data_IF_978986128630
#
_entry.id   IF_978986128630
#
_cell.length_a   1.000
_cell.length_b   1.000
_cell.length_c   1.000
_cell.angle_alpha   90.00
_cell.angle_beta   90.00
_cell.angle_gamma   90.00
#
_symmetry.space_group_name_H-M   'P 1'
#
loop_
_entity.id
_entity.type
_entity.pdbx_description
1 polymer ?
#
# COMPACT_ATOMS: atom_id res chain seq x y z
N UNK A 1 -1.77 -12.03 26.16
CA UNK A 1 -3.24 -11.97 25.89
C UNK A 1 -3.79 -10.79 25.11
N UNK A 2 -4.70 -10.49 23.87
CA UNK A 2 -4.95 -9.32 23.57
C UNK A 2 -6.02 -8.67 24.52
N UNK A 3 -5.74 -7.63 25.52
CA UNK A 3 -6.21 -6.60 25.90
C UNK A 3 -7.44 -5.65 25.17
N UNK A 4 -8.79 -5.41 25.61
CA UNK A 4 -9.19 -4.08 25.18
C UNK A 4 -10.23 -4.92 23.63
N UNK A 5 -10.03 -5.83 23.63
CA UNK A 5 -10.93 -6.71 22.59
C UNK A 5 -12.35 -6.10 22.23
N UNK A 6 -12.83 -5.83 23.43
CA UNK A 6 -13.96 -5.29 23.89
C UNK A 6 -13.68 -4.14 24.48
N UNK A 7 -15.03 -3.40 24.58
CA UNK A 7 -14.56 -2.10 25.37
C UNK A 7 -15.67 -1.49 26.07
N UNK A 8 -15.51 -1.23 27.52
CA UNK A 8 -17.06 -1.31 28.22
C UNK A 8 -17.36 -2.32 28.88
N UNK A 9 -16.72 -3.50 29.13
CA UNK A 9 -16.91 -4.97 29.41
C UNK A 9 -17.74 -4.89 30.58
N UNK A 10 -19.17 -5.92 30.15
CA UNK A 10 -19.60 -6.53 31.07
C UNK A 10 -19.79 -7.74 31.44
N UNK A 11 -20.29 -8.24 32.48
CA UNK A 11 -19.88 -9.84 33.17
C UNK A 11 -20.45 -10.87 32.10
N UNK A 12 -21.21 -10.06 30.80
CA UNK A 12 -21.75 -11.12 29.83
C UNK A 12 -20.40 -11.68 29.09
N UNK A 13 -19.20 -10.42 28.79
CA UNK A 13 -17.92 -10.67 28.17
C UNK A 13 -16.61 -11.10 29.11
N UNK A 14 -17.06 -12.41 29.17
CA UNK A 14 -15.84 -13.87 29.93
C UNK A 14 -15.60 -14.87 29.61
N UNK A 15 -14.79 -14.91 29.17
CA UNK A 15 -14.11 -16.79 28.62
C UNK A 15 -13.01 -17.10 29.63
N UNK A 16 -13.14 -18.44 30.06
CA UNK A 16 -11.88 -18.95 30.91
C UNK A 16 -10.60 -18.78 30.46
N UNK A 17 -10.04 -18.42 28.99
CA UNK A 17 -9.19 -18.74 28.05
C UNK A 17 -8.40 -17.21 28.24
N UNK A 18 -9.21 -16.40 28.87
CA UNK A 18 -8.37 -15.04 28.79
C UNK A 18 -8.76 -13.73 28.64
N UNK A 19 -10.71 -13.34 28.38
CA UNK A 19 -11.18 -12.54 28.25
C UNK A 19 -12.00 -12.01 29.21
N UNK A 20 -12.53 -11.34 29.67
CA UNK A 20 -13.68 -10.22 30.73
C UNK A 20 -12.73 -9.85 31.54
N UNK A 21 -13.58 -8.68 32.54
CA UNK A 21 -13.54 -7.60 33.20
C UNK A 21 -12.22 -7.70 34.11
N UNK A 22 -12.12 -9.28 34.74
CA UNK A 22 -10.86 -9.78 35.70
C UNK A 22 -9.66 -10.04 34.93
N UNK A 23 -9.62 -9.83 33.26
CA UNK A 23 -7.94 -10.01 32.94
C UNK A 23 -7.94 -8.62 31.91
N UNK A 24 -8.72 -7.27 31.70
CA UNK A 24 -8.41 -6.41 31.80
C UNK A 24 -7.48 -5.46 32.66
N UNK A 25 -6.37 -4.59 31.92
CA UNK A 25 -5.48 -3.63 32.98
C UNK A 25 -6.48 -2.41 33.05
N UNK A 26 -6.93 -1.84 32.67
CA UNK A 26 -8.04 -0.68 33.39
C UNK A 26 -9.49 -1.35 33.04
N UNK A 27 -9.99 -0.12 34.47
CA UNK A 27 -11.37 -0.54 34.08
C UNK A 27 -12.33 0.08 33.29
N UNK A 28 -13.15 -0.31 33.19
CA UNK A 28 -14.59 -0.22 32.39
C UNK A 28 -14.80 1.39 32.08
N UNK A 29 -14.55 2.11 31.12
CA UNK A 29 -14.68 3.44 31.11
C UNK A 29 -13.16 4.32 30.51
N UNK A 30 -12.54 3.48 30.87
CA UNK A 30 -10.55 3.79 30.79
C UNK A 30 -10.03 3.04 30.15
N UNK A 31 -10.45 1.91 30.17
CA UNK A 31 -9.54 0.66 29.22
C UNK A 31 -10.58 1.49 27.72
N UNK A 32 -8.94 1.22 26.53
CA UNK A 32 -9.62 0.93 25.31
C UNK A 32 -8.56 0.99 24.38
N UNK A 33 -9.05 0.65 23.11
CA UNK A 33 -7.98 0.33 21.69
C UNK A 33 -7.60 2.00 21.35
N UNK A 34 -6.40 1.64 21.10
CA UNK A 34 -5.57 3.05 20.00
C UNK A 34 -6.48 3.45 19.03
N UNK A 35 -6.56 4.63 19.28
CA UNK A 35 -7.43 5.68 18.12
C UNK A 35 -6.63 6.76 17.27
N UNK A 36 -6.95 6.44 16.44
CA UNK A 36 -6.90 8.13 15.83
C UNK A 36 -5.33 8.32 15.41
N UNK A 37 -4.44 6.61 15.47
CA UNK A 37 -3.49 6.82 14.90
C UNK A 37 -2.65 7.43 13.74
N UNK A 38 -1.64 7.73 13.43
CA UNK A 38 -0.99 8.44 11.65
C UNK A 38 0.49 7.83 12.15
N UNK A 39 0.81 6.73 10.68
CA UNK A 39 1.73 6.54 10.29
C UNK A 39 1.73 7.03 9.46
N UNK A 40 2.57 8.07 9.00
CA UNK A 40 2.63 9.13 7.66
C UNK A 40 3.84 9.30 6.96
N UNK A 41 4.43 9.16 5.39
CA UNK A 41 5.55 9.75 4.48
C UNK A 41 7.04 9.35 5.45
N UNK A 42 6.39 8.12 6.16
CA UNK A 42 7.93 7.20 6.52
C UNK A 42 8.64 6.60 5.28
N UNK A 43 9.89 6.41 5.41
CA UNK A 43 10.71 5.41 4.36
C UNK A 43 11.32 4.66 5.08
N UNK A 44 10.54 3.44 4.88
CA UNK A 44 11.34 2.20 5.88
C UNK A 44 12.25 1.18 4.89
N UNK A 45 12.90 0.71 5.35
CA UNK A 45 14.31 -0.14 4.39
C UNK A 45 14.83 -0.52 5.80
N UNK A 46 14.20 -2.12 5.33
CA UNK A 46 14.65 -3.46 6.01
C UNK A 46 14.56 -3.88 7.50
N UNK A 47 13.51 -3.27 7.45
CA UNK A 47 12.85 -3.91 8.90
C UNK A 47 12.54 -5.20 9.01
N UNK A 48 12.65 -5.84 10.33
CA UNK A 48 12.05 -7.25 10.58
C UNK A 48 13.62 -8.39 10.28
N UNK A 49 14.39 -7.92 10.45
CA UNK A 49 15.88 -8.81 9.80
C UNK A 49 16.39 -9.85 10.58
N UNK A 50 16.41 -9.05 11.98
CA UNK A 50 16.60 -10.48 13.27
C UNK A 50 14.99 -11.36 13.63
N UNK A 51 13.85 -10.51 13.48
CA UNK A 51 12.92 -12.18 13.90
C UNK A 51 11.85 -11.95 12.92
N UNK A 52 12.09 -12.55 11.89
CA UNK A 52 11.83 -12.44 10.13
C UNK A 52 10.01 -12.38 10.42
N UNK A 53 9.30 -13.07 11.34
CA UNK A 53 8.14 -13.08 12.00
C UNK A 53 7.37 -11.58 11.69
N UNK A 54 8.37 -10.38 11.76
CA UNK A 54 7.63 -9.01 12.14
C UNK A 54 7.45 -8.65 10.95
N UNK A 55 5.83 -7.23 10.71
CA UNK A 55 5.56 -6.73 9.46
C UNK A 55 6.44 -5.61 10.08
N UNK A 56 6.37 -4.55 9.23
CA UNK A 56 6.99 -3.55 9.07
C UNK A 56 6.53 -2.38 10.44
N UNK A 57 4.98 -2.26 9.72
CA UNK A 57 3.76 -1.75 10.27
C UNK A 57 2.63 -2.72 10.94
N UNK A 58 2.76 -3.01 12.33
CA UNK A 58 1.61 -3.98 12.43
C UNK A 58 0.85 -3.09 13.52
N UNK A 59 -0.55 -3.31 13.23
CA UNK A 59 -1.60 -2.69 14.21
C UNK A 59 -2.39 -4.10 14.45
N UNK A 60 -2.81 -3.53 15.92
CA UNK A 60 -3.77 -5.36 15.90
C UNK A 60 -5.04 -4.32 16.06
N UNK A 61 -5.91 -4.30 17.08
CA UNK A 61 -7.40 -3.90 17.25
C UNK A 61 -7.19 -2.47 17.44
N UNK A 62 -7.21 -1.66 16.37
CA UNK A 62 -7.43 -0.45 16.23
C UNK A 62 -8.96 0.34 15.61
N UNK A 63 -8.68 1.37 16.34
CA UNK A 63 -9.70 2.24 15.26
C UNK A 63 -9.05 4.04 15.15
N UNK A 64 -9.99 4.03 13.21
CA UNK A 64 -9.33 5.35 12.98
C UNK A 64 -7.89 5.33 12.76
N UNK A 65 -7.26 4.54 12.48
CA UNK A 65 -5.27 4.10 12.08
C UNK A 65 -5.76 4.92 10.81
N UNK A 66 -4.58 5.59 10.28
CA UNK A 66 -4.53 6.16 9.22
C UNK A 66 -2.47 5.90 9.06
N UNK A 67 -2.55 4.87 8.12
CA UNK A 67 -1.49 4.42 7.26
C UNK A 67 -1.24 4.77 6.34
N UNK A 68 -0.79 6.15 5.76
CA UNK A 68 -0.74 6.79 4.49
C UNK A 68 0.59 7.32 3.79
N UNK A 69 0.48 7.22 2.68
CA UNK A 69 2.01 7.76 2.32
C UNK A 69 3.14 7.35 2.82
N UNK A 70 3.23 5.99 2.88
CA UNK A 70 4.21 5.62 3.29
C UNK A 70 5.39 4.43 2.11
N UNK A 71 6.28 4.66 1.82
CA UNK A 71 7.07 4.21 1.02
C UNK A 71 8.20 3.06 2.31
N UNK A 72 7.56 1.57 2.22
CA UNK A 72 7.90 0.61 2.61
C UNK A 72 8.77 -0.70 2.03
N UNK A 73 10.33 -1.04 2.20
CA UNK A 73 10.60 -1.97 1.21
C UNK A 73 11.59 -3.09 2.33
N UNK A 74 11.67 -3.94 0.94
CA UNK A 74 12.93 -4.85 1.60
C UNK A 74 12.23 -5.49 3.16
N UNK A 75 11.39 -6.15 2.86
CA UNK A 75 11.22 -6.68 4.26
C UNK A 75 10.79 -8.40 4.25
N UNK A 76 11.29 -8.89 5.23
CA UNK A 76 11.80 -10.50 5.58
C UNK A 76 10.06 -11.09 5.25
N UNK A 77 9.27 -10.44 6.04
CA UNK A 77 7.69 -10.99 6.25
C UNK A 77 6.58 -10.15 5.38
N UNK A 78 5.86 -9.81 5.97
CA UNK A 78 4.85 -8.08 5.00
C UNK A 78 5.05 -7.06 5.51
N UNK A 79 5.09 -6.00 4.45
CA UNK A 79 4.99 -4.07 4.82
C UNK A 79 3.86 -3.88 5.98
N UNK A 80 2.60 -4.14 5.59
CA UNK A 80 1.44 -4.11 6.62
C UNK A 80 0.84 -5.59 7.20
N UNK A 81 0.64 -5.03 8.83
CA UNK A 81 -0.10 -5.79 8.93
C UNK A 81 -1.56 -5.49 9.86
N UNK A 82 -2.81 -5.61 9.18
CA UNK A 82 -3.70 -4.64 10.55
C UNK A 82 -4.73 -5.73 11.00
N UNK A 83 -4.96 -5.60 12.52
CA UNK A 83 -6.12 -6.35 12.74
C UNK A 83 -5.26 -7.30 13.54
N UNK A 84 -6.88 -8.54 14.20
CA UNK A 84 -6.32 -9.18 15.25
C UNK A 84 -7.17 -10.62 15.28
N UNK A 85 -6.76 -11.86 15.77
CA UNK A 85 -7.23 -12.65 16.45
C UNK A 85 -8.41 -13.40 15.86
N UNK A 86 -8.06 -13.89 14.35
CA UNK A 86 -8.85 -14.28 13.16
C UNK A 86 -10.41 -13.76 13.21
N UNK A 87 -11.52 -14.93 13.07
CA UNK A 87 -12.85 -14.83 13.49
C UNK A 87 -13.23 -14.55 14.79
N UNK A 88 -12.57 -15.10 15.70
CA UNK A 88 -12.60 -16.11 17.39
C UNK A 88 -13.76 -14.44 18.01
N UNK A 89 -13.45 -13.76 17.39
CA UNK A 89 -14.16 -12.71 18.05
C UNK A 89 -15.65 -12.08 16.91
N UNK A 90 -16.14 -12.41 16.03
CA UNK A 90 -16.80 -12.47 15.31
C UNK A 90 -18.49 -12.51 16.08
N UNK A 91 -18.48 -13.25 17.33
CA UNK A 91 -19.97 -13.38 17.31
C UNK A 91 -21.04 -14.82 17.30
N UNK A 92 -19.70 -15.32 16.23
CA UNK A 92 -20.74 -16.96 15.98
C UNK A 92 -20.90 -17.87 16.82
N UNK A 93 -21.56 -18.79 16.94
CA UNK A 93 -22.18 -19.26 17.72
C UNK A 93 -20.70 -20.24 18.41
N UNK A 94 -19.34 -20.51 17.87
CA UNK A 94 -18.73 -21.30 18.23
C UNK A 94 -17.33 -20.54 18.18
N UNK A 95 -17.85 -19.03 18.15
CA UNK A 95 -17.16 -17.91 18.70
C UNK A 95 -16.49 -17.77 19.96
N UNK A 96 -15.43 -16.91 20.67
CA UNK A 96 -14.72 -17.07 22.30
C UNK A 96 -15.80 -16.28 23.02
N UNK A 97 -16.74 -15.17 22.62
CA UNK A 97 -17.87 -14.70 22.86
C UNK A 97 -19.07 -14.91 22.40
N UNK A 98 -19.91 -16.05 22.45
CA UNK A 98 -20.69 -16.65 21.62
C UNK A 98 -22.12 -15.42 21.19
N UNK A 99 -22.69 -14.98 20.33
CA UNK A 99 -23.63 -13.92 20.28
C UNK A 99 -23.41 -12.00 20.49
N UNK A 100 -22.11 -11.95 21.06
CA UNK A 100 -21.30 -10.54 21.77
C UNK A 100 -19.96 -10.67 20.36
N UNK A 101 -20.36 -10.05 19.10
CA UNK A 101 -19.24 -9.41 18.73
C UNK A 101 -18.53 -8.33 18.91
N UNK A 102 -16.92 -8.79 18.67
CA UNK A 102 -16.18 -7.24 18.82
C UNK A 102 -16.83 -6.38 18.14
N UNK A 103 -16.64 -4.70 18.50
CA UNK A 103 -16.71 -3.35 18.02
C UNK A 103 -15.72 -2.16 17.36
N UNK A 104 -14.51 -2.84 18.47
CA UNK A 104 -13.54 -1.85 18.85
C UNK A 104 -13.01 -1.53 17.54
N UNK A 105 -12.65 -2.41 16.56
CA UNK A 105 -12.25 -2.55 15.12
C UNK A 105 -12.70 -1.73 13.61
N UNK A 106 -12.45 -0.73 13.53
CA UNK A 106 -12.67 -0.33 12.49
C UNK A 106 -12.52 1.18 11.78
N UNK A 107 -13.00 1.47 10.44
CA UNK A 107 -12.85 2.81 10.23
C UNK A 107 -11.71 3.36 9.98
N UNK A 108 -9.97 2.11 9.45
CA UNK A 108 -9.00 2.47 9.48
C UNK A 108 -9.11 2.75 8.10
N UNK A 109 -7.51 3.45 7.65
CA UNK A 109 -7.02 3.58 6.59
C UNK A 109 -5.78 3.45 6.07
N UNK A 110 -5.45 2.49 4.79
CA UNK A 110 -4.50 2.14 4.93
C UNK A 110 -4.22 2.05 3.44
N UNK A 111 -3.72 3.90 2.56
CA UNK A 111 -4.09 4.55 1.90
C UNK A 111 -2.95 4.98 1.15
N UNK A 112 -2.26 5.20 -0.12
CA UNK A 112 -1.70 5.89 -0.74
C UNK A 112 -0.05 5.25 -0.68
N UNK A 113 -0.22 4.02 -0.50
CA UNK A 113 1.26 3.19 0.28
C UNK A 113 1.97 2.77 -1.02
N UNK A 114 3.70 2.89 -0.91
CA UNK A 114 4.06 2.30 -1.59
C UNK A 114 5.01 0.76 -1.36
N UNK A 115 4.56 -0.38 -1.91
CA UNK A 115 5.19 -1.11 -1.07
C UNK A 115 6.17 -1.97 -1.71
N UNK A 116 7.05 -2.43 -1.21
CA UNK A 116 8.23 -2.90 -2.44
C UNK A 116 8.80 -3.99 -2.04
N UNK A 117 8.90 -5.33 -2.88
CA UNK A 117 10.18 -6.62 -2.31
C UNK A 117 9.61 -6.79 -0.46
N UNK A 118 8.67 -7.97 -0.62
CA UNK A 118 8.59 -8.36 0.63
C UNK A 118 8.11 -9.91 0.66
N UNK A 119 8.33 -10.80 1.16
CA UNK A 119 8.35 -11.83 1.08
C UNK A 119 9.68 -12.65 0.78
N UNK A 120 10.23 -11.81 1.58
CA UNK A 120 11.68 -12.49 1.23
C UNK A 120 12.55 -13.65 2.03
N UNK A 121 11.86 -13.45 2.90
CA UNK A 121 12.28 -14.93 3.82
C UNK A 121 11.14 -15.66 3.75
N UNK A 122 9.91 -15.31 4.66
CA UNK A 122 9.10 -16.27 5.02
C UNK A 122 7.67 -16.00 3.74
N UNK A 123 6.84 -16.99 4.37
CA UNK A 123 5.61 -17.02 3.08
C UNK A 123 4.60 -16.64 4.01
N UNK A 124 2.79 -16.92 3.82
CA UNK A 124 2.00 -16.27 4.10
C UNK A 124 1.66 -15.29 4.75
N UNK A 125 1.92 -14.52 3.39
CA UNK A 125 1.44 -12.57 3.88
C UNK A 125 1.13 -12.40 2.61
N UNK A 126 0.59 -11.08 2.85
CA UNK A 126 0.51 -9.74 1.40
C UNK A 126 1.39 -8.81 1.80
N UNK A 127 1.18 -7.89 0.72
CA UNK A 127 1.97 -6.68 1.09
C UNK A 127 0.92 -5.86 2.27
N UNK A 128 -0.08 -6.15 2.11
CA UNK A 128 -1.39 -5.53 3.03
C UNK A 128 -1.55 -7.03 3.68
N UNK A 129 -1.71 -7.15 4.88
CA UNK A 129 -2.67 -7.82 5.29
C UNK A 129 -3.56 -7.62 6.38
N UNK A 130 -4.53 -8.25 6.55
CA UNK A 130 -5.41 -7.48 7.14
C UNK A 130 -6.40 -9.16 8.12
N UNK A 131 -6.51 -9.23 9.20
CA UNK A 131 -7.27 -10.34 10.43
C UNK A 131 -8.33 -9.60 10.63
N UNK A 132 -9.48 -10.45 10.76
CA UNK A 132 -10.54 -10.18 11.91
C UNK A 132 -11.68 -9.09 11.49
N UNK A 133 -12.66 -8.63 12.49
CA UNK A 133 -13.62 -7.39 11.69
C UNK A 133 -13.56 -6.20 11.90
N UNK A 134 -13.62 -5.54 10.50
CA UNK A 134 -12.88 -4.39 10.62
C UNK A 134 -13.79 -2.96 10.14
N UNK A 135 -14.85 -3.15 10.57
CA UNK A 135 -16.03 -2.22 9.35
C UNK A 135 -15.68 -0.65 8.53
N UNK A 136 -15.73 -0.59 7.70
CA UNK A 136 -15.49 1.04 7.21
C UNK A 136 -13.98 1.23 7.05
N UNK A 137 -13.11 0.37 7.23
CA UNK A 137 -12.22 0.08 6.57
C UNK A 137 -11.43 0.42 5.17
N UNK A 138 -10.94 1.49 4.66
CA UNK A 138 -10.03 1.06 3.70
C UNK A 138 -9.05 1.46 3.21
N UNK A 139 -8.49 0.35 2.02
CA UNK A 139 -7.31 0.53 1.60
C UNK A 139 -7.09 0.86 -0.36
N UNK A 140 -6.91 2.18 0.02
CA UNK A 140 -6.94 2.61 -1.78
C UNK A 140 -5.78 3.44 -2.20
N UNK A 141 -5.65 3.51 -3.56
CA UNK A 141 -4.57 3.68 -3.89
C UNK A 141 -2.65 3.47 -3.50
N UNK A 142 -3.15 2.30 -3.19
CA UNK A 142 -1.92 1.26 -2.67
C UNK A 142 -0.91 0.87 -4.06
N UNK A 143 0.76 1.32 -3.94
CA UNK A 143 1.17 0.54 -5.18
C UNK A 143 2.15 -0.20 -4.54
N UNK A 144 2.00 -1.82 -5.15
CA UNK A 144 2.97 -2.71 -4.72
C UNK A 144 3.81 -3.18 -6.00
N UNK A 145 5.02 -3.62 -5.37
CA UNK A 145 5.85 -4.37 -6.59
C UNK A 145 6.50 -5.45 -5.52
N UNK A 146 6.22 -6.65 -6.52
CA UNK A 146 6.67 -8.37 -5.55
C UNK A 146 7.31 -8.43 -5.85
N UNK A 147 8.63 -9.00 -4.74
CA UNK A 147 9.55 -10.33 -5.56
C UNK A 147 9.01 -11.81 -5.83
N UNK A 148 9.41 -12.17 -6.25
CA UNK A 148 9.05 -13.40 -7.14
C UNK A 148 8.92 -14.98 -6.08
N UNK A 149 9.45 -14.93 -5.12
CA UNK A 149 10.29 -15.80 -3.90
C UNK A 149 9.56 -16.14 -2.89
N UNK A 150 8.42 -15.43 -2.19
CA UNK A 150 7.71 -16.16 -1.15
C UNK A 150 6.73 -14.84 -1.10
N UNK A 151 6.07 -14.56 -1.69
CA UNK A 151 4.94 -13.61 -1.53
C UNK A 151 3.49 -14.57 -1.79
N UNK A 152 2.69 -14.73 -1.44
CA UNK A 152 1.52 -15.03 -1.81
C UNK A 152 0.42 -13.90 -2.27
N UNK A 153 0.23 -12.90 -1.70
CA UNK A 153 -1.09 -12.24 -2.10
C UNK A 153 -0.29 -10.65 -1.80
N UNK A 154 -0.85 -9.90 -3.04
CA UNK A 154 -0.78 -8.27 -2.54
C UNK A 154 -2.00 -7.81 -1.66
N UNK A 155 -2.73 -7.64 -1.63
CA UNK A 155 -3.47 -7.88 -0.37
C UNK A 155 -3.84 -8.93 0.02
N UNK A 156 -4.01 -9.41 1.64
CA UNK A 156 -3.93 -10.67 1.98
C UNK A 156 -5.16 -10.58 3.33
N UNK A 157 -6.56 -10.43 3.08
CA UNK A 157 -8.01 -10.70 3.74
C UNK A 157 -7.20 -12.25 4.22
N UNK A 158 -7.29 -12.59 5.57
CA UNK A 158 -7.01 -13.77 6.32
C UNK A 158 -8.29 -13.98 7.37
N UNK A 159 -8.54 -14.76 8.21
CA UNK A 159 -9.35 -15.71 8.78
C UNK A 159 -10.22 -14.09 9.65
N UNK A 160 -11.24 -14.07 9.48
CA UNK A 160 -12.25 -12.88 9.56
C UNK A 160 -12.55 -11.71 9.55
N UNK A 161 -11.56 -11.50 8.76
CA UNK A 161 -11.47 -9.81 7.94
C UNK A 161 -12.66 -9.67 7.36
N UNK A 162 -13.65 -8.37 7.48
CA UNK A 162 -14.72 -8.15 7.03
C UNK A 162 -14.76 -7.11 7.34
N UNK A 163 -15.79 -5.96 6.84
CA UNK A 163 -15.97 -4.67 6.52
C UNK A 163 -15.08 -4.20 5.66
N UNK A 164 -14.13 -4.17 4.80
CA UNK A 164 -12.62 -3.92 4.25
C UNK A 164 -13.58 -3.46 2.75
N UNK A 165 -13.18 -2.32 2.25
CA UNK A 165 -13.25 -2.19 0.55
C UNK A 165 -11.85 -1.28 0.43
N UNK A 166 -12.31 -1.71 -1.03
CA UNK A 166 -10.65 -1.28 -1.58
C UNK A 166 -10.75 -0.15 -3.14
N UNK A 167 -10.17 0.44 -3.37
CA UNK A 167 -10.17 1.19 -4.83
C UNK A 167 -9.19 2.02 -5.18
N UNK A 168 -8.63 1.78 -6.10
CA UNK A 168 -7.32 2.53 -7.20
C UNK A 168 -6.35 1.86 -6.91
N UNK A 169 -5.95 0.37 -6.85
CA UNK A 169 -4.99 -0.27 -6.01
C UNK A 169 -3.90 -0.54 -7.63
N UNK A 170 -2.57 0.01 -7.58
CA UNK A 170 -1.54 -0.52 -8.26
C UNK A 170 -0.95 -2.06 -7.77
N UNK A 171 -1.00 -3.18 -8.91
CA UNK A 171 0.08 -4.01 -7.93
C UNK A 171 0.91 -4.85 -9.31
N UNK A 172 1.76 -4.11 -9.37
CA UNK A 172 3.29 -5.07 -10.06
C UNK A 172 3.82 -6.49 -9.68
N UNK A 173 3.10 -7.57 -9.96
CA UNK A 173 3.14 -8.55 -9.29
C UNK A 173 3.47 -10.16 -9.79
N UNK A 174 4.08 -9.73 -11.24
CA UNK A 174 3.92 -10.95 -12.11
C UNK A 174 2.46 -11.83 -12.40
N UNK A 175 2.73 -12.77 -12.25
CA UNK A 175 1.57 -13.87 -11.90
C UNK A 175 1.23 -13.93 -10.61
N UNK A 176 1.34 -13.66 -9.72
CA UNK A 176 0.49 -13.54 -7.93
C UNK A 176 -0.23 -13.43 -7.98
N UNK A 177 -0.63 -13.99 -6.77
CA UNK A 177 -2.33 -13.13 -6.14
C UNK A 177 -3.03 -11.59 -6.36
N UNK A 178 -3.61 -11.34 -6.51
CA UNK A 178 -3.71 -10.17 -6.50
C UNK A 178 -4.51 -10.20 -4.74
N UNK A 179 -5.66 -11.16 -4.90
CA UNK A 179 -6.57 -10.88 -3.63
C UNK A 179 -6.45 -13.04 -3.27
N UNK A 180 -7.00 -12.95 -2.30
CA UNK A 180 -7.59 -14.54 -1.80
C UNK A 180 -8.53 -13.95 -0.60
N UNK A 181 -9.65 -13.81 -1.59
CA UNK A 181 -11.28 -13.88 -1.07
C UNK A 181 -11.94 -15.12 -1.09
N UNK A 182 -11.13 -16.19 -0.98
CA UNK A 182 -12.06 -17.78 -1.01
C UNK A 182 -12.43 -18.17 0.62
N UNK A 183 -13.56 -19.06 0.80
CA UNK A 183 -14.93 -18.99 1.82
C UNK A 183 -13.77 -19.99 2.93
N UNK A 184 -12.78 -19.34 3.02
CA UNK A 184 -12.14 -20.05 4.28
C UNK A 184 -11.32 -18.98 5.35
N UNK A 185 -12.04 -19.58 6.65
CA UNK A 185 -11.63 -18.97 8.07
C UNK A 185 -12.84 -17.64 7.73
N UNK A 186 -14.38 -17.43 7.55
CA UNK A 186 -15.43 -16.55 7.72
C UNK A 186 -14.43 -15.22 7.13
N UNK A 187 -14.09 -15.32 6.14
CA UNK A 187 -14.07 -13.79 5.60
C UNK A 187 -15.74 -13.22 4.99
N UNK A 188 -15.98 -12.20 5.03
CA UNK A 188 -17.21 -11.78 4.36
C UNK A 188 -17.06 -9.90 4.09
N UNK A 189 -17.96 -9.57 3.29
CA UNK A 189 -18.04 -7.80 3.40
C UNK A 189 -16.93 -7.82 2.95
N UNK A 190 -16.09 -7.84 1.56
CA UNK A 190 -14.85 -7.52 1.31
C UNK A 190 -15.12 -7.17 -0.38
N UNK A 191 -14.68 -5.75 -0.99
CA UNK A 191 -15.43 -5.01 -2.23
C UNK A 191 -14.07 -5.04 -2.47
N UNK A 192 -13.11 -5.12 -3.11
CA UNK A 192 -12.11 -4.30 -3.90
C UNK A 192 -12.77 -3.96 -6.06
N UNK A 193 -12.67 -2.90 -6.16
CA UNK A 193 -12.86 -1.89 -7.38
C UNK A 193 -11.67 -1.41 -7.86
N UNK A 194 -11.82 -1.33 -9.34
CA UNK A 194 -10.68 -0.37 -10.13
C UNK A 194 -9.26 -1.10 -9.74
N UNK A 195 -8.79 -2.26 -9.73
CA UNK A 195 -7.34 -2.22 -9.31
C UNK A 195 -6.37 -2.61 -10.87
N UNK A 196 -5.55 -1.98 -10.92
CA UNK A 196 -4.48 -2.33 -12.10
C UNK A 196 -3.42 -3.06 -11.48
N UNK A 197 -3.23 -4.19 -12.70
CA UNK A 197 -2.38 -4.86 -12.03
C UNK A 197 -1.85 -5.79 -13.16
N UNK A 198 -0.47 -6.61 -12.93
CA UNK A 198 0.08 -7.72 -14.16
C UNK A 198 -0.64 -8.83 -13.84
N UNK A 199 -0.95 -8.93 -13.43
CA UNK A 199 -1.80 -10.75 -13.01
C UNK A 199 -3.47 -10.40 -12.73
N UNK A 200 -3.76 -11.86 -13.17
CA UNK A 200 -5.15 -11.99 -13.28
C UNK A 200 -5.97 -12.92 -12.67
N UNK A 201 -4.82 -13.42 -12.00
CA UNK A 201 -4.79 -14.33 -10.16
C UNK A 201 -5.57 -13.79 -9.01
N UNK A 202 -7.38 -14.57 -9.15
CA UNK A 202 -8.13 -13.50 -7.78
C UNK A 202 -8.98 -14.65 -7.48
N UNK A 203 -8.82 -15.18 -5.98
CA UNK A 203 -9.37 -16.25 -5.87
C UNK A 203 -10.82 -15.90 -5.35
N UNK A 204 -11.99 -16.08 -5.06
CA UNK A 204 -13.60 -15.47 -5.14
C UNK A 204 -14.22 -16.82 -4.51
N UNK A 205 -14.82 -16.64 -3.33
CA UNK A 205 -15.79 -17.65 -2.81
C UNK A 205 -16.30 -17.90 -0.66
N UNK A 206 -15.89 -16.49 -0.68
CA UNK A 206 -16.36 -15.71 0.66
C UNK A 206 -17.95 -15.31 0.36
N UNK A 207 -18.52 -14.90 1.47
CA UNK A 207 -19.85 -14.64 1.27
C UNK A 207 -19.76 -12.95 1.63
N UNK A 208 -20.61 -12.43 0.88
CA UNK A 208 -20.47 -11.02 0.25
C UNK A 208 -18.91 -10.62 -0.52
N UNK A 209 -18.22 -10.83 -0.80
CA UNK A 209 -17.46 -10.60 -1.54
C UNK A 209 -17.05 -10.20 -2.98
N UNK A 210 -16.20 -9.08 -3.42
CA UNK A 210 -16.49 -8.89 -4.66
C UNK A 210 -15.05 -8.33 -5.33
N UNK A 211 -14.20 -8.74 -6.56
CA UNK A 211 -13.29 -7.64 -7.25
C UNK A 211 -13.95 -7.44 -8.13
N UNK A 212 -13.87 -5.72 -8.53
CA UNK A 212 -14.62 -5.48 -10.03
C UNK A 212 -13.71 -4.46 -10.42
N UNK A 213 -13.77 -4.10 -12.00
CA UNK A 213 -12.43 -3.83 -12.77
C UNK A 213 -11.43 -3.99 -12.57
N UNK A 214 -10.69 -5.23 -12.52
CA UNK A 214 -9.49 -5.65 -12.44
C UNK A 214 -9.15 -5.53 -14.06
N UNK A 215 -7.96 -4.43 -14.03
CA UNK A 215 -7.51 -4.09 -15.14
C UNK A 215 -6.11 -4.75 -15.21
N UNK A 216 -6.28 -5.62 -16.24
CA UNK A 216 -4.63 -6.51 -16.27
C UNK A 216 -3.88 -5.38 -17.21
N UNK A 217 -2.78 -5.50 -17.11
CA UNK A 217 -1.39 -5.11 -18.25
C UNK A 217 -0.24 -5.81 -17.95
N UNK A 218 -0.62 -7.20 -18.33
CA UNK A 218 0.99 -8.13 -18.49
C UNK A 218 2.11 -7.67 -18.40
N UNK A 219 2.68 -6.67 -19.25
CA UNK A 219 3.52 -5.79 -19.86
C UNK A 219 3.86 -4.96 -18.98
N UNK A 220 3.64 -4.82 -17.87
CA UNK A 220 4.19 -3.69 -16.73
C UNK A 220 4.05 -2.53 -17.33
N UNK A 221 3.61 -2.32 -18.28
CA UNK A 221 3.60 -0.60 -18.80
C UNK A 221 2.36 -0.01 -18.78
N UNK A 222 1.86 1.31 -17.92
CA UNK A 222 0.84 1.50 -17.13
C UNK A 222 0.18 2.28 -17.62
N UNK A 223 -1.05 2.77 -18.17
CA UNK A 223 -1.90 3.80 -18.82
C UNK A 223 -1.55 5.27 -17.21
N UNK A 224 -1.71 5.82 -18.40
CA UNK A 224 -1.72 7.18 -17.49
C UNK A 224 -2.71 7.30 -15.98
N UNK A 225 -3.60 6.88 -15.75
CA UNK A 225 -4.59 6.70 -14.81
C UNK A 225 -4.04 5.81 -13.50
N UNK A 226 -3.13 4.90 -13.91
CA UNK A 226 -2.41 3.79 -13.34
C UNK A 226 -1.21 4.22 -12.79
N UNK A 227 -0.43 5.21 -13.10
CA UNK A 227 0.53 5.64 -13.29
C UNK A 227 0.51 6.90 -12.27
N UNK A 228 -0.58 7.85 -12.17
CA UNK A 228 -0.83 8.82 -11.11
C UNK A 228 -1.02 7.93 -9.97
N UNK A 229 -1.97 6.82 -10.04
CA UNK A 229 -1.80 6.52 -8.71
C UNK A 229 -0.42 5.92 -8.28
N UNK A 230 0.58 5.52 -9.04
CA UNK A 230 1.73 4.85 -8.82
C UNK A 230 2.41 6.16 -8.12
N UNK A 231 2.01 7.38 -9.00
CA UNK A 231 3.18 8.73 -8.40
C UNK A 231 2.58 8.82 -7.16
N UNK A 232 1.11 8.98 -6.99
CA UNK A 232 0.47 9.30 -5.49
C UNK A 232 0.91 8.83 -4.51
N UNK A 233 1.68 7.32 -4.91
CA UNK A 233 1.82 6.46 -3.61
C UNK A 233 2.85 7.02 -3.28
N UNK A 234 3.14 6.17 -1.73
CA UNK A 234 4.39 6.84 -1.17
C UNK A 234 4.84 8.40 -0.68
N UNK A 235 5.49 8.39 -0.22
CA UNK A 235 6.40 9.90 0.01
C UNK A 235 5.51 11.22 -0.52
N UNK A 236 5.19 12.03 0.32
CA UNK A 236 4.88 13.46 -0.97
C UNK A 236 6.11 14.31 -0.92
N UNK A 237 5.94 15.10 -2.00
CA UNK A 237 7.14 16.68 -2.26
C UNK A 237 7.77 16.88 -1.09
N UNK A 238 7.12 17.00 0.30
CA UNK A 238 7.64 17.30 1.09
C UNK A 238 8.78 16.51 1.93
N UNK A 239 8.44 15.59 1.84
CA UNK A 239 9.39 14.25 2.59
C UNK A 239 9.93 13.39 1.51
N UNK A 240 10.44 13.56 0.09
CA UNK A 240 10.37 12.63 -1.00
C UNK A 240 12.71 12.87 -0.25
N UNK A 241 12.68 13.55 0.28
CA UNK A 241 14.43 13.48 0.55
C UNK A 241 14.58 12.60 1.66
N UNK A 242 13.84 11.84 2.29
CA UNK A 242 13.67 11.13 3.29
C UNK A 242 14.60 9.38 2.65
N UNK A 243 14.74 9.50 1.15
CA UNK A 243 14.82 8.37 0.36
C UNK A 243 15.69 8.87 -0.87
N UNK A 244 16.38 8.07 -1.83
CA UNK A 244 16.89 7.84 -3.16
C UNK A 244 16.09 8.50 -4.07
N UNK A 245 16.31 9.74 -4.98
CA UNK A 245 15.79 10.04 -5.83
C UNK A 245 15.22 9.33 -6.78
N UNK A 246 16.44 8.21 -7.43
CA UNK A 246 15.72 7.52 -7.76
C UNK A 246 14.64 6.51 -7.31
N UNK A 247 13.98 6.52 -6.25
CA UNK A 247 13.27 5.34 -5.69
C UNK A 247 12.18 6.25 -5.35
N UNK A 248 11.60 7.89 -5.45
CA UNK A 248 10.38 8.17 -5.29
C UNK A 248 10.28 8.72 -6.80
N UNK A 249 10.73 9.32 -7.84
CA UNK A 249 10.21 9.85 -9.22
C UNK A 249 10.41 8.95 -10.07
N UNK A 250 9.28 9.14 -10.96
CA UNK A 250 9.32 7.91 -12.20
C UNK A 250 9.69 6.55 -11.56
N UNK A 251 9.21 5.67 -11.26
CA UNK A 251 9.78 4.73 -10.13
C UNK A 251 8.87 3.32 -11.44
N UNK A 252 8.21 3.85 -11.96
CA UNK A 252 7.36 2.84 -12.75
C UNK A 252 7.68 2.60 -14.37
N UNK A 253 7.47 2.26 -15.60
CA UNK A 253 7.11 2.33 -16.95
C UNK A 253 5.87 3.10 -17.33
N UNK A 254 5.80 3.62 -17.79
CA UNK A 254 4.07 4.49 -18.30
C UNK A 254 4.45 4.64 -19.79
N UNK A 255 2.78 4.95 -20.25
CA UNK A 255 2.98 5.27 -21.95
C UNK A 255 1.41 6.49 -21.30
N UNK A 256 2.18 8.10 -22.39
CA UNK A 256 1.16 9.17 -22.31
C UNK A 256 1.71 8.92 -23.82
N UNK A 257 0.45 10.43 -23.98
CA UNK A 257 0.23 11.11 -25.35
C UNK A 257 1.50 12.31 -25.33
N UNK A 258 2.51 12.94 -26.37
CA UNK A 258 2.76 13.62 -26.54
C UNK A 258 2.49 15.11 -26.10
N UNK A 259 3.61 15.41 -25.64
CA UNK A 259 2.98 16.60 -25.26
C UNK A 259 2.17 17.10 -23.80
N UNK A 260 1.55 15.94 -23.16
CA UNK A 260 0.92 15.68 -22.14
C UNK A 260 1.22 15.76 -20.71
N UNK A 261 0.55 16.65 -19.90
CA UNK A 261 1.23 16.82 -18.24
C UNK A 261 1.43 15.36 -17.69
N UNK A 262 2.51 14.95 -17.53
CA UNK A 262 3.11 13.67 -16.52
C UNK A 262 2.59 13.57 -15.00
N UNK A 263 1.70 13.13 -14.59
CA UNK A 263 1.88 13.24 -13.42
C UNK A 263 2.81 12.61 -12.29
N UNK A 264 3.97 12.84 -12.54
CA UNK A 264 5.32 12.89 -11.54
C UNK A 264 5.24 13.80 -9.91
N UNK A 265 5.24 13.28 -9.20
CA UNK A 265 5.63 13.94 -8.12
C UNK A 265 7.03 14.41 -8.38
N UNK A 266 7.50 16.06 -7.88
CA UNK A 266 8.66 16.59 -7.82
C UNK A 266 9.30 16.92 -6.34
N UNK A 267 10.32 16.31 -5.63
CA UNK A 267 10.71 16.94 -4.26
C UNK A 267 10.28 18.22 -3.95
N UNK A 268 9.59 19.07 -2.86
CA UNK A 268 9.79 20.52 -2.36
C UNK A 268 11.00 21.17 -2.69
N UNK A 269 11.71 20.20 -1.79
CA UNK A 269 13.27 20.65 -1.61
C UNK A 269 14.17 20.86 -2.54
N UNK A 270 14.16 20.08 -4.06
CA UNK A 270 15.00 20.08 -5.02
C UNK A 270 15.60 21.15 -5.32
N UNK A 271 17.35 21.69 -5.77
CA UNK A 271 17.45 22.39 -6.60
C UNK A 271 18.34 21.48 -7.30
N UNK A 272 18.32 22.99 -8.32
CA UNK A 272 18.90 22.58 -10.20
C UNK A 272 18.08 21.76 -10.81
N UNK A 273 17.40 21.33 -11.64
CA UNK A 273 16.80 20.86 -12.85
C UNK A 273 16.27 19.53 -13.13
N UNK A 274 15.37 18.99 -13.47
CA UNK A 274 14.61 18.27 -13.83
C UNK A 274 14.01 17.89 -15.14
N UNK A 275 14.50 17.09 -16.11
CA UNK A 275 14.25 16.82 -17.35
C UNK A 275 13.53 15.73 -18.20
N UNK A 276 12.54 15.39 -19.06
CA UNK A 276 13.01 14.46 -19.91
C UNK A 276 13.63 14.82 -20.75
N UNK A 277 14.18 13.10 -20.95
CA UNK A 277 14.94 13.07 -22.24
C UNK A 277 15.69 11.82 -22.47
N UNK A 278 16.19 11.48 -23.95
CA UNK A 278 16.92 10.09 -24.32
C UNK A 278 17.68 9.82 -23.49
N UNK A 279 17.63 7.93 -23.14
CA UNK A 279 18.48 7.37 -21.93
C UNK A 279 20.11 8.01 -22.46
N UNK A 280 20.68 8.35 -23.07
CA UNK A 280 21.91 7.99 -23.15
C UNK A 280 22.10 9.84 -23.27
N UNK A 281 21.65 10.83 -22.63
CA UNK A 281 21.37 12.00 -23.10
C UNK A 281 22.56 12.58 -21.78
N UNK A 282 23.56 13.13 -22.54
CA UNK A 282 24.59 13.73 -21.72
C UNK A 282 24.48 15.46 -21.67
N UNK A 283 24.05 15.87 -22.60
CA UNK A 283 23.88 17.55 -22.65
C UNK A 283 22.17 17.69 -22.47
N UNK A 284 21.77 18.87 -21.95
CA UNK A 284 20.49 18.98 -21.77
C UNK A 284 20.01 20.58 -21.91
N UNK A 285 18.64 20.45 -23.11
CA UNK A 285 18.69 21.41 -24.03
C UNK A 285 16.91 21.35 -24.08
N UNK A 286 16.15 22.40 -24.05
CA UNK A 286 15.04 22.61 -24.67
C UNK A 286 14.72 22.04 -25.97
N UNK A 287 13.97 21.09 -26.32
CA UNK A 287 13.47 20.56 -27.22
C UNK A 287 11.93 19.58 -27.96
N UNK A 288 11.98 19.23 -29.33
CA UNK A 288 11.14 18.08 -29.53
C UNK A 288 10.61 17.02 -28.69
N UNK A 289 12.45 16.24 -28.14
CA UNK A 289 12.45 15.27 -27.68
C UNK A 289 13.15 15.56 -25.90
N UNK A 290 13.13 16.56 -25.53
CA UNK A 290 13.44 16.87 -24.47
C UNK A 290 12.72 18.16 -23.64
N UNK A 291 11.82 17.91 -22.38
CA UNK A 291 11.27 18.93 -21.49
C UNK A 291 11.69 19.08 -20.57
N UNK A 292 11.98 20.04 -19.51
CA UNK A 292 12.27 20.77 -18.81
C UNK A 292 11.24 20.72 -17.60
N UNK A 293 11.34 20.03 -16.57
CA UNK A 293 10.28 20.78 -15.03
C UNK A 293 10.34 22.27 -14.69
N UNK A 294 9.03 22.89 -14.87
CA UNK A 294 8.73 23.63 -13.80
C UNK A 294 8.52 23.29 -12.39
N UNK A 295 9.55 23.76 -11.24
CA UNK A 295 9.70 23.00 -10.34
C UNK A 295 8.95 23.80 -9.45
N UNK A 296 8.63 25.29 -9.70
CA UNK A 296 7.94 25.93 -8.77
C UNK A 296 6.33 25.80 -9.03
N UNK A 297 6.32 25.01 -9.92
CA UNK A 297 4.53 24.93 -9.93
C UNK A 297 4.42 22.88 -10.03
N UNK A 298 5.78 22.42 -9.78
CA UNK A 298 5.52 21.19 -9.69
C UNK A 298 5.04 20.87 -10.60
N UNK A 299 5.16 20.70 -12.25
CA UNK A 299 4.86 20.30 -13.14
C UNK A 299 6.15 19.80 -14.11
N UNK A 300 5.98 19.00 -15.03
CA UNK A 300 6.58 17.90 -16.30
C UNK A 300 5.53 17.96 -16.90
N UNK A 301 5.82 17.77 -18.32
CA UNK A 301 5.45 17.80 -19.65
C UNK A 301 5.89 16.68 -20.89
N UNK A 302 5.52 15.84 -20.94
CA UNK A 302 5.50 14.79 -22.14
C UNK A 302 6.63 15.22 -23.25
N UNK A 303 7.95 14.99 -23.65
CA UNK A 303 8.37 15.10 -25.20
C UNK A 303 7.04 15.01 -26.02
N UNK A 304 7.28 16.08 -26.79
CA UNK A 304 6.35 16.15 -28.40
C UNK A 304 6.58 15.00 -29.22
N UNK A 305 8.16 14.62 -29.29
CA UNK A 305 8.35 13.33 -30.48
C UNK A 305 7.97 11.91 -29.77
N UNK A 306 7.42 11.34 -30.26
CA UNK A 306 7.04 9.95 -29.62
C UNK A 306 8.31 8.93 -29.32
N UNK A 307 8.33 8.15 -28.38
CA UNK A 307 9.91 7.82 -28.18
C UNK A 307 9.96 7.28 -26.28
N UNK A 308 10.70 5.99 -26.28
CA UNK A 308 11.05 6.20 -24.69
C UNK A 308 12.05 7.33 -23.97
N UNK A 309 12.14 8.08 -22.84
CA UNK A 309 12.38 8.78 -22.13
C UNK A 309 12.50 8.41 -20.82
N UNK A 310 13.47 8.51 -20.26
CA UNK A 310 14.05 9.08 -18.45
C UNK A 310 13.94 10.09 -18.32
N UNK A 311 13.63 10.43 -16.69
CA UNK A 311 14.36 11.19 -16.13
C UNK A 311 15.33 11.45 -15.64
N UNK A 312 15.74 12.57 -15.76
CA UNK A 312 16.82 12.84 -15.19
C UNK A 312 16.84 14.14 -14.47
N UNK A 313 17.51 14.37 -13.44
CA UNK A 313 17.51 15.27 -12.53
C UNK A 313 19.28 15.69 -12.60
N UNK A 314 19.66 16.84 -12.39
CA UNK A 314 20.94 17.90 -12.12
C UNK A 314 20.68 18.71 -11.16
N UNK A 315 21.80 18.77 -10.82
CA UNK A 315 22.49 19.60 -9.35
C UNK A 315 22.37 20.98 -10.05
N UNK A 316 22.60 22.20 -9.24
CA UNK A 316 22.93 23.41 -9.71
C UNK A 316 24.40 23.38 -10.36
N UNK A 317 25.30 22.69 -10.53
CA UNK A 317 26.73 22.80 -11.43
C UNK A 317 25.69 22.02 -12.79
N UNK A 318 24.80 21.45 -13.25
CA UNK A 318 24.25 21.08 -14.37
C UNK A 318 25.18 19.41 -14.34
N UNK A 319 25.44 18.86 -13.14
CA UNK A 319 25.82 17.67 -13.04
C UNK A 319 24.78 16.36 -13.11
N UNK A 320 24.55 15.68 -13.79
CA UNK A 320 23.48 14.36 -13.63
C UNK A 320 23.80 14.02 -12.28
N UNK A 321 22.75 13.75 -11.51
CA UNK A 321 22.76 13.19 -10.33
C UNK A 321 22.29 12.28 -9.92
N UNK A 322 20.97 11.98 -10.54
CA UNK A 322 19.96 10.66 -10.97
C UNK A 322 19.71 10.74 -12.66
N UNK A 323 19.32 9.12 -12.99
CA UNK A 323 18.55 9.21 -14.05
C UNK A 323 17.33 7.92 -13.18
N UNK A 324 16.01 8.11 -14.30
CA UNK A 324 14.71 7.53 -13.24
C UNK A 324 14.72 5.46 -13.60
N UNK A 325 14.63 4.61 -12.54
CA UNK A 325 14.60 3.72 -12.94
C UNK A 325 13.29 3.20 -14.00
N UNK A 326 12.05 3.85 -13.58
CA UNK A 326 10.95 4.00 -14.63
C UNK A 326 11.36 4.52 -16.05
N UNK A 327 10.62 4.26 -17.22
CA UNK A 327 10.38 4.33 -18.72
C UNK A 327 9.87 5.31 -18.95
N UNK A 328 9.28 6.63 -19.49
CA UNK A 328 8.09 7.13 -19.89
C UNK A 328 7.84 7.07 -21.35
N UNK A 329 6.61 6.34 -22.07
CA UNK A 329 6.85 5.94 -23.54
C UNK A 329 5.54 7.01 -23.97
N UNK A 330 6.55 7.57 -24.78
CA UNK A 330 5.73 9.25 -25.15
C UNK A 330 4.96 8.10 -26.77
N UNK A 331 3.74 8.95 -26.78
CA UNK A 331 2.68 8.09 -28.12
C UNK A 331 2.37 9.17 -28.56
#
# INVERSE_FOLDING_TARGET
HPQHVYEGDGPEIKHPSGVGIEKEKYPPGVEGVPRNNEISNNYIDGAGVLFHGQNAIMAFFVEGLRITHNTVRNIPYGPISVGWSWWNFNGDSDSIIPGIPTRVAGNNQINYNRLIDYGLVLTDTGAIYLLGSMPGTTVNGNYVVASSKYMLNAIHPDEGTSGVTGRDNVFDIGSMNNFELNDWGRKNNIHFDNTYTTSRTVRLGAPNVSVTNLRVHTSGIWPVEAFEIIENSGLEPEYMDLAPLEEVILVARSVVDAGSRVPVKLPKSFSGSIWFAPMDTQEFKPGPNMTKADLDKGVIYAPMEAGPYKLFALDDQGNIIMQSKGTLLCK
#
